data_IF_059934796250
#
_entry.id   IF_059934796250
#
_cell.length_a   1.000
_cell.length_b   1.000
_cell.length_c   1.000
_cell.angle_alpha   90.00
_cell.angle_beta   90.00
_cell.angle_gamma   90.00
#
_symmetry.space_group_name_H-M   'P 1'
#
loop_
_entity.id
_entity.type
_entity.pdbx_description
1 polymer ?
#
# COMPACT_ATOMS: atom_id res chain seq x y z
N UNK A 1 -11.28 -0.22 -15.49
CA UNK A 1 -11.73 1.04 -14.69
C UNK A 1 -11.44 1.10 -13.11
N UNK A 2 -11.06 -0.41 -12.38
CA UNK A 2 -10.49 -0.78 -11.06
C UNK A 2 -8.68 -0.31 -11.46
N UNK A 3 -8.43 -0.97 -12.44
CA UNK A 3 -6.30 -0.37 -12.60
C UNK A 3 -6.14 1.23 -12.18
N UNK A 4 -7.06 1.63 -12.66
CA UNK A 4 -6.90 3.48 -12.49
C UNK A 4 -6.96 3.61 -11.21
N UNK A 5 -8.20 3.28 -10.68
CA UNK A 5 -8.25 3.29 -9.35
C UNK A 5 -7.29 3.05 -8.45
N UNK A 6 -6.82 2.16 -8.58
CA UNK A 6 -5.84 0.89 -8.06
C UNK A 6 -4.39 1.85 -7.88
N UNK A 7 -4.02 2.62 -9.50
CA UNK A 7 -3.14 3.35 -9.73
C UNK A 7 -3.07 4.59 -8.88
N UNK A 8 -4.34 5.36 -8.70
CA UNK A 8 -4.25 6.52 -7.86
C UNK A 8 -4.24 6.52 -6.40
N UNK A 9 -4.86 5.07 -6.39
CA UNK A 9 -4.84 5.27 -4.76
C UNK A 9 -2.94 4.53 -4.37
N UNK A 10 -2.45 4.10 -5.46
CA UNK A 10 -0.82 3.82 -4.43
C UNK A 10 -0.55 5.00 -5.05
N UNK A 11 -0.71 6.26 -5.74
CA UNK A 11 0.08 7.51 -5.96
C UNK A 11 -0.27 8.15 -4.70
N UNK A 12 -1.48 8.24 -4.13
CA UNK A 12 -2.14 8.98 -3.80
C UNK A 12 -1.46 8.53 -1.75
N UNK A 13 -1.20 6.97 -1.91
CA UNK A 13 -0.46 6.35 -0.35
C UNK A 13 0.35 6.84 -0.89
N UNK A 14 1.74 7.11 -1.48
CA UNK A 14 3.10 7.38 -1.61
C UNK A 14 3.58 8.42 -1.47
N UNK A 15 2.08 9.31 -1.96
CA UNK A 15 2.31 11.00 -1.82
C UNK A 15 1.78 10.62 -0.27
N UNK A 16 0.94 10.70 0.16
CA UNK A 16 0.98 10.63 1.99
C UNK A 16 1.70 10.25 2.72
N UNK A 17 2.63 9.12 2.38
CA UNK A 17 3.91 8.37 3.21
C UNK A 17 4.46 9.29 3.11
N UNK A 18 5.24 9.68 2.11
CA UNK A 18 6.30 11.00 1.65
C UNK A 18 6.14 12.06 2.35
N UNK A 19 4.70 12.54 2.21
CA UNK A 19 4.43 14.26 3.02
C UNK A 19 4.73 14.35 4.79
N UNK A 20 3.74 12.92 4.99
CA UNK A 20 3.81 12.90 6.67
C UNK A 20 5.40 11.63 7.16
N UNK A 21 5.30 11.04 6.22
CA UNK A 21 7.03 10.44 6.75
C UNK A 21 8.33 12.09 6.54
N UNK A 22 8.37 12.36 5.71
CA UNK A 22 9.61 13.63 6.02
C UNK A 22 10.61 12.97 5.87
N UNK A 23 11.60 13.65 6.43
CA UNK A 23 12.94 13.07 6.94
C UNK A 23 13.35 12.49 8.30
N UNK A 24 11.38 12.22 8.64
CA UNK A 24 12.27 11.25 10.07
C UNK A 24 11.70 9.74 9.74
N UNK A 25 12.86 8.97 9.91
CA UNK A 25 13.61 7.80 9.54
C UNK A 25 12.27 6.83 10.55
N UNK A 26 12.05 6.61 11.85
CA UNK A 26 10.90 6.32 12.60
C UNK A 26 9.33 6.24 12.06
N UNK A 27 8.93 7.85 11.19
CA UNK A 27 7.51 8.09 10.77
C UNK A 27 7.50 6.54 8.97
N UNK A 28 8.49 6.80 8.65
CA UNK A 28 9.02 5.44 7.25
C UNK A 28 8.94 4.60 7.65
N UNK A 29 9.54 4.06 8.79
CA UNK A 29 8.98 2.64 9.37
C UNK A 29 7.59 2.28 9.84
N UNK A 30 7.28 3.25 11.06
CA UNK A 30 5.98 2.86 11.18
C UNK A 30 4.36 2.68 10.27
N UNK A 31 4.90 3.95 8.72
CA UNK A 31 4.03 3.86 7.39
C UNK A 31 4.35 2.29 6.87
N UNK A 32 5.49 2.08 7.03
CA UNK A 32 5.69 1.28 6.00
C UNK A 32 5.19 -0.08 7.01
N UNK A 33 5.09 -0.31 8.36
CA UNK A 33 4.07 -1.33 8.63
C UNK A 33 2.84 -1.52 8.85
N UNK A 34 2.48 -0.02 9.14
CA UNK A 34 0.39 -0.31 8.26
C UNK A 34 0.61 -0.57 7.09
N UNK A 35 1.58 -0.10 5.86
CA UNK A 35 1.03 -0.79 4.38
C UNK A 35 1.49 -1.75 4.16
N UNK A 36 1.98 -2.60 4.83
CA UNK A 36 2.77 -3.76 4.82
C UNK A 36 1.79 -4.77 5.02
N UNK A 37 0.89 -4.42 6.14
CA UNK A 37 0.90 -5.73 6.97
C UNK A 37 -1.16 -5.14 7.21
N UNK A 38 -1.91 -4.26 7.45
CA UNK A 38 -2.59 -3.39 7.75
C UNK A 38 -3.41 -3.28 6.52
N UNK A 39 -2.92 -2.14 5.63
CA UNK A 39 -3.58 -1.82 4.22
C UNK A 39 -3.39 -3.10 3.21
N UNK A 40 -2.89 -4.23 3.35
CA UNK A 40 -3.09 -5.16 2.19
C UNK A 40 -4.60 -6.19 2.49
N UNK A 41 -4.89 -6.39 3.95
CA UNK A 41 -5.96 -7.21 4.33
C UNK A 41 -7.36 -6.34 3.55
N UNK A 42 -7.34 -5.10 3.60
CA UNK A 42 -8.06 -3.61 3.92
C UNK A 42 -8.43 -3.72 2.00
N UNK A 43 -7.48 -3.57 1.28
CA UNK A 43 -7.11 -3.93 -0.17
C UNK A 43 -8.12 -4.98 -0.95
N UNK A 44 -7.40 -6.38 -0.06
CA UNK A 44 -7.50 -7.36 -0.35
C UNK A 44 -9.39 -7.56 0.27
N UNK A 45 -9.96 -7.12 0.88
CA UNK A 45 -10.99 -6.99 1.16
C UNK A 45 -12.04 -5.98 0.19
N UNK A 46 -12.16 -5.16 0.21
CA UNK A 46 -12.46 -3.87 -0.70
C UNK A 46 -12.37 -4.58 -2.09
N UNK A 47 -11.33 -4.60 -2.71
CA UNK A 47 -11.21 -5.52 -4.14
C UNK A 47 -12.22 -6.43 -4.58
N UNK A 48 -12.21 -7.55 -3.60
CA UNK A 48 -13.00 -8.80 -3.70
C UNK A 48 -14.20 -7.93 -4.07
N UNK A 49 -14.81 -8.11 -2.81
CA UNK A 49 -16.00 -7.07 -2.57
C UNK A 49 -16.62 -6.18 -4.06
N UNK A 50 -15.82 -5.37 -4.62
CA UNK A 50 -15.46 -4.65 -5.64
C UNK A 50 -16.06 -5.11 -6.94
N UNK A 51 -14.90 -5.53 -7.30
CA UNK A 51 -14.69 -6.59 -8.05
C UNK A 51 -15.67 -7.67 -8.29
N UNK A 52 -16.29 -8.24 -7.31
CA UNK A 52 -16.84 -9.48 -6.91
C UNK A 52 -18.29 -8.99 -7.76
N UNK A 53 -18.78 -8.27 -7.15
CA UNK A 53 -20.29 -7.22 -7.75
C UNK A 53 -20.08 -6.97 -9.18
N UNK A 54 -19.05 -6.51 -9.88
CA UNK A 54 -19.28 -5.75 -11.08
C UNK A 54 -19.01 -6.93 -11.81
N UNK A 55 -18.04 -8.02 -11.76
CA UNK A 55 -18.15 -8.79 -12.33
C UNK A 55 -18.85 -9.98 -11.89
N UNK A 56 -19.80 -10.19 -11.56
CA UNK A 56 -21.02 -11.10 -11.19
C UNK A 56 -20.34 -12.91 -10.46
N UNK A 57 -18.90 -12.34 -10.21
CA UNK A 57 -18.10 -13.72 -10.15
C UNK A 57 -17.22 -14.07 -9.01
N UNK A 58 -17.12 -14.92 -8.45
CA UNK A 58 -15.98 -14.60 -6.70
C UNK A 58 -14.85 -14.61 -7.08
N UNK A 59 -14.56 -15.74 -8.42
CA UNK A 59 -13.36 -15.87 -8.24
C UNK A 59 -12.34 -14.95 -8.89
N UNK A 60 -13.40 -14.43 -10.18
CA UNK A 60 -12.42 -13.09 -10.77
C UNK A 60 -12.21 -12.23 -9.47
N UNK A 61 -13.24 -12.06 -8.80
CA UNK A 61 -12.63 -11.04 -7.43
C UNK A 61 -11.66 -11.19 -6.68
N UNK A 62 -11.35 -12.56 -6.18
CA UNK A 62 -10.70 -13.21 -5.37
C UNK A 62 -9.23 -13.22 -5.97
N UNK A 63 -8.63 -13.59 -7.10
CA UNK A 63 -7.91 -13.34 -8.07
C UNK A 63 -7.36 -11.41 -8.26
N UNK A 64 -7.88 -10.99 -8.34
CA UNK A 64 -8.00 -9.32 -8.94
C UNK A 64 -7.50 -8.71 -7.00
N UNK A 65 -8.17 -9.00 -6.43
CA UNK A 65 -7.97 -8.44 -4.93
C UNK A 65 -6.56 -8.66 -4.31
N UNK A 66 -6.38 -10.16 -4.48
CA UNK A 66 -5.09 -10.56 -4.20
C UNK A 66 -3.55 -9.99 -4.84
N UNK A 67 -3.68 -9.84 -6.38
CA UNK A 67 -2.99 -9.07 -6.80
C UNK A 67 -2.67 -7.60 -6.19
N UNK A 68 -3.87 -7.08 -6.19
CA UNK A 68 -4.21 -5.60 -5.78
C UNK A 68 -3.48 -5.08 -3.81
N UNK A 69 -3.98 -6.60 -3.32
CA UNK A 69 -2.98 -6.88 -1.72
C UNK A 69 -1.77 -7.27 -1.96
N UNK A 70 -1.01 -8.01 -2.89
CA UNK A 70 -0.03 -7.91 -2.92
C UNK A 70 1.73 -7.02 -3.67
N UNK A 71 0.24 -5.81 -4.73
CA UNK A 71 1.37 -5.04 -5.11
C UNK A 71 1.15 -3.77 -3.41
N UNK A 72 0.50 -3.78 -2.71
CA UNK A 72 0.14 -2.61 -1.51
C UNK A 72 1.06 -3.98 -0.57
N UNK A 73 1.55 -4.55 -0.56
CA UNK A 73 2.33 -5.34 0.39
C UNK A 73 3.58 -5.38 -0.10
N UNK A 74 4.15 -4.81 -1.29
CA UNK A 74 5.32 -4.45 -2.06
C UNK A 74 5.74 -3.20 -1.48
N UNK A 75 4.81 -2.49 -1.59
CA UNK A 75 4.99 -0.68 -1.03
C UNK A 75 5.06 -0.84 -0.24
N UNK A 76 4.42 -1.13 0.45
CA UNK A 76 4.86 -1.31 2.12
C UNK A 76 6.32 -1.69 2.25
N UNK A 77 6.90 -2.68 2.19
CA UNK A 77 8.21 -3.12 1.73
C UNK A 77 9.11 -2.46 1.34
N UNK A 78 8.92 -1.77 0.06
CA UNK A 78 9.16 -0.54 0.16
C UNK A 78 9.53 0.57 0.81
N UNK A 79 8.49 1.07 1.73
CA UNK A 79 8.19 2.21 2.56
C UNK A 79 9.80 1.79 3.38
N UNK A 80 9.08 0.54 4.11
CA UNK A 80 10.11 -0.07 5.32
C UNK A 80 11.99 0.35 5.15
N UNK A 81 11.68 -0.44 3.60
CA UNK A 81 13.18 -0.41 3.06
C UNK A 81 13.88 0.78 3.17
N UNK A 82 12.88 2.42 2.77
CA UNK A 82 13.50 3.50 2.85
C UNK A 82 13.39 4.12 4.17
N UNK A 83 12.80 3.49 5.00
CA UNK A 83 13.07 4.28 6.13
C UNK A 83 14.48 3.69 6.59
N UNK A 84 14.72 1.93 6.77
CA UNK A 84 15.56 1.68 6.98
C UNK A 84 17.15 2.26 6.26
N UNK A 85 16.85 2.51 5.45
CA UNK A 85 18.34 3.69 4.36
C UNK A 85 18.25 4.36 5.13
N UNK A 86 17.40 4.99 5.14
CA UNK A 86 17.13 6.99 5.44
C UNK A 86 18.21 6.65 6.64
N UNK A 87 19.00 7.56 6.33
CA UNK A 87 20.43 7.66 7.32
C UNK A 87 19.86 8.66 8.30
N UNK A 88 19.59 8.88 9.73
CA UNK A 88 19.13 9.65 10.21
C UNK A 88 20.72 10.90 9.93
N UNK A 89 19.79 11.93 9.71
CA UNK A 89 20.08 13.15 9.51
C UNK A 89 20.28 13.66 11.04
N UNK A 90 20.44 13.26 11.85
CA UNK A 90 20.38 13.74 13.40
C UNK A 90 22.10 13.18 13.81
N UNK A 91 22.96 13.89 13.42
CA UNK A 91 23.92 13.92 13.82
C UNK A 91 24.83 15.29 13.51
N UNK A 92 24.24 16.48 13.45
CA UNK A 92 24.73 17.75 13.15
C UNK A 92 24.32 18.74 13.54
#
# INVERSE_FOLDING_TARGET
>A
MDILIFVSYIALLSYSVNKFAGNQRHRWIHSGYITAFLLPILVFFLATRTVGTLTGDGIAGGVAGLGYAVATLICGFIFLYVGYTSKNVRDA
#
